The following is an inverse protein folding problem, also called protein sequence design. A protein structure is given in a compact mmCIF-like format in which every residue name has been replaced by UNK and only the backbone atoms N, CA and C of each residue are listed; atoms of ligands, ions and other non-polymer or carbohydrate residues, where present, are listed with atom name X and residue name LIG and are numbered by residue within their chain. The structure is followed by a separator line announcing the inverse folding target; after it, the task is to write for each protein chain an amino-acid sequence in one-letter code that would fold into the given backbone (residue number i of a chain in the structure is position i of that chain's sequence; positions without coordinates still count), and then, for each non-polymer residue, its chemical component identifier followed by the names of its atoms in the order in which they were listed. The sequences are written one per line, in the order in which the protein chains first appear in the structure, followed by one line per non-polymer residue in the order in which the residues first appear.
data_IF_525731331312
#
_entry.id   IF_525731331312
#
_cell.length_a   1.000
_cell.length_b   1.000
_cell.length_c   1.000
_cell.angle_alpha   90.00
_cell.angle_beta   90.00
_cell.angle_gamma   90.00
#
_symmetry.space_group_name_H-M   'P 1'
#
loop_
_entity.id
_entity.type
_entity.pdbx_description
1 polymer ?
#
# COMPACT_ATOMS: atom_id res chain seq x y z
N UNK A 1 31.93 -34.75 2.67
CA UNK A 1 32.16 -34.57 4.58
C UNK A 1 33.63 -34.06 4.43
N UNK A 2 33.44 -32.92 4.12
CA UNK A 2 35.03 -32.04 4.48
C UNK A 2 35.55 -32.42 6.31
N UNK A 3 36.83 -32.79 6.04
CA UNK A 3 37.59 -33.12 7.27
C UNK A 3 38.37 -32.12 7.60
N UNK A 4 38.69 -30.94 8.26
CA UNK A 4 39.15 -30.19 9.05
C UNK A 4 40.29 -30.38 9.82
N UNK A 5 41.53 -30.99 9.79
CA UNK A 5 42.48 -31.17 11.21
C UNK A 5 43.19 -30.19 11.00
N UNK A 6 43.61 -29.38 12.16
CA UNK A 6 44.67 -28.33 12.06
C UNK A 6 44.90 -29.12 13.33
N UNK A 7 46.60 -29.13 13.26
CA UNK A 7 47.44 -29.35 14.28
C UNK A 7 48.08 -28.16 15.00
N UNK A 8 47.57 -27.75 16.01
CA UNK A 8 48.45 -26.91 16.77
C UNK A 8 49.02 -27.04 18.32
N UNK A 9 50.40 -27.23 18.20
CA UNK A 9 50.73 -27.50 19.97
C UNK A 9 50.27 -27.07 20.66
N UNK A 10 50.00 -27.95 21.75
CA UNK A 10 49.25 -27.47 23.20
C UNK A 10 48.20 -26.61 23.09
N UNK A 11 47.29 -26.71 22.53
CA UNK A 11 46.19 -25.48 22.49
C UNK A 11 44.62 -26.58 22.96
N UNK A 12 43.86 -25.77 23.65
CA UNK A 12 42.55 -26.75 23.89
C UNK A 12 41.85 -26.34 22.32
N UNK A 13 41.89 -27.60 21.67
CA UNK A 13 40.92 -27.82 20.13
C UNK A 13 39.57 -27.66 20.89
N UNK A 14 39.06 -26.48 20.72
CA UNK A 14 37.39 -26.23 20.54
C UNK A 14 37.20 -26.56 19.08
N UNK A 15 36.66 -27.81 18.56
CA UNK A 15 36.05 -27.88 17.37
C UNK A 15 34.57 -27.25 17.11
N UNK A 16 34.19 -26.15 16.26
CA UNK A 16 33.04 -26.40 15.53
C UNK A 16 32.69 -26.98 14.60
N UNK A 17 31.48 -28.24 14.51
CA UNK A 17 30.72 -28.51 13.79
C UNK A 17 29.51 -28.13 13.11
N UNK A 18 29.58 -27.77 12.05
CA UNK A 18 28.55 -27.68 11.23
C UNK A 18 27.43 -28.95 11.13
N UNK A 19 26.39 -28.22 11.36
CA UNK A 19 25.31 -29.50 11.14
C UNK A 19 24.83 -30.10 9.54
N UNK A 20 24.12 -30.30 9.41
CA UNK A 20 23.28 -30.58 8.07
C UNK A 20 22.22 -29.64 7.96
N UNK A 21 21.74 -28.95 9.06
CA UNK A 21 20.47 -28.23 9.15
C UNK A 21 20.71 -27.07 8.28
N UNK A 22 19.50 -26.46 7.55
CA UNK A 22 19.55 -25.89 6.93
C UNK A 22 19.95 -24.55 6.90
N UNK A 23 20.13 -23.95 7.98
CA UNK A 23 21.04 -23.00 8.23
C UNK A 23 22.40 -23.08 8.18
N UNK A 24 22.84 -23.99 8.61
CA UNK A 24 24.43 -24.14 8.77
C UNK A 24 24.67 -24.52 7.29
N UNK A 25 24.07 -25.11 6.37
CA UNK A 25 24.25 -25.35 4.68
C UNK A 25 24.19 -23.82 4.13
N UNK A 26 23.54 -23.11 4.03
CA UNK A 26 23.17 -21.89 3.83
C UNK A 26 24.58 -20.93 4.40
N UNK A 27 24.91 -21.32 5.18
CA UNK A 27 25.73 -20.54 5.85
C UNK A 27 27.20 -20.49 5.02
N UNK A 28 27.43 -22.01 4.78
CA UNK A 28 28.24 -22.63 4.36
C UNK A 28 28.47 -22.57 3.16
N UNK A 29 27.54 -22.08 2.15
CA UNK A 29 27.30 -22.17 0.73
C UNK A 29 27.81 -20.36 0.49
N UNK A 30 27.47 -19.50 1.68
CA UNK A 30 27.84 -18.33 1.43
C UNK A 30 29.06 -18.08 1.67
N UNK A 31 29.90 -18.67 2.45
CA UNK A 31 31.42 -19.04 2.79
C UNK A 31 32.05 -19.61 1.50
N UNK A 32 31.66 -20.43 0.99
CA UNK A 32 31.94 -20.88 -0.20
C UNK A 32 32.06 -20.06 -1.48
N UNK A 33 31.30 -19.17 -1.84
CA UNK A 33 31.33 -18.17 -2.28
C UNK A 33 32.00 -17.14 -2.50
N UNK A 34 31.96 -16.98 -0.83
CA UNK A 34 33.22 -15.76 -0.48
C UNK A 34 34.87 -16.36 -0.73
N UNK A 35 34.78 -17.56 -0.34
CA UNK A 35 36.29 -18.19 -0.61
C UNK A 35 36.29 -18.01 -2.31
N UNK A 36 35.16 -18.20 -3.02
CA UNK A 36 36.15 -18.42 -3.89
C UNK A 36 35.99 -16.68 -5.03
N UNK A 37 35.71 -15.90 -4.05
CA UNK A 37 36.03 -14.22 -4.31
C UNK A 37 36.81 -14.07 -3.83
N UNK A 38 37.47 -14.45 -2.98
CA UNK A 38 38.84 -13.98 -2.46
C UNK A 38 39.65 -15.63 -2.10
N UNK A 39 40.33 -15.97 -2.99
CA UNK A 39 41.47 -17.21 -2.75
C UNK A 39 42.04 -17.58 -1.86
N UNK A 40 42.82 -16.38 -1.33
CA UNK A 40 44.02 -15.72 -0.67
C UNK A 40 43.40 -15.63 0.91
N UNK A 41 42.28 -15.74 1.36
CA UNK A 41 41.95 -15.80 2.73
C UNK A 41 41.41 -17.11 3.01
N UNK A 42 41.48 -17.90 3.93
CA UNK A 42 40.59 -19.21 4.40
C UNK A 42 39.33 -18.62 5.26
N UNK A 43 38.80 -19.92 5.74
CA UNK A 43 37.69 -19.16 6.68
C UNK A 43 37.60 -18.74 7.68
N UNK A 44 38.99 -19.63 8.71
CA UNK A 44 39.56 -18.69 9.83
C UNK A 44 39.96 -17.04 9.72
N UNK A 45 40.01 -16.91 8.63
CA UNK A 45 40.50 -15.50 8.12
C UNK A 45 39.17 -14.63 8.29
N UNK A 46 37.93 -14.87 6.89
CA UNK A 46 37.31 -14.76 7.18
C UNK A 46 35.78 -14.54 8.24
N UNK A 47 35.84 -16.00 9.20
CA UNK A 47 35.81 -15.90 10.70
C UNK A 47 36.21 -14.32 11.49
N UNK A 48 37.98 -14.64 11.64
CA UNK A 48 38.49 -13.36 12.12
C UNK A 48 37.86 -12.16 11.85
N UNK A 49 37.57 -11.85 10.29
CA UNK A 49 37.30 -10.50 10.22
C UNK A 49 35.77 -10.25 10.63
N UNK A 50 35.13 -11.32 10.25
CA UNK A 50 33.62 -11.22 10.76
C UNK A 50 33.46 -10.54 12.33
N UNK A 51 34.20 -12.00 13.15
CA UNK A 51 34.39 -11.55 14.53
C UNK A 51 35.01 -10.01 14.78
N UNK A 52 35.64 -9.73 14.11
CA UNK A 52 36.72 -8.33 14.37
C UNK A 52 35.63 -7.13 14.07
N UNK A 53 34.63 -7.48 12.82
CA UNK A 53 33.54 -6.64 12.81
C UNK A 53 32.32 -6.53 13.83
N UNK A 54 32.19 -7.83 14.21
CA UNK A 54 31.56 -7.88 15.26
C UNK A 54 31.32 -7.27 16.45
N UNK A 55 32.93 -7.25 16.92
CA UNK A 55 33.18 -6.89 18.20
C UNK A 55 33.88 -5.24 18.58
N UNK A 56 34.01 -5.19 17.29
CA UNK A 56 34.76 -3.39 16.84
C UNK A 56 33.51 -2.79 17.12
N UNK A 57 32.54 -2.84 17.44
CA UNK A 57 31.02 -2.11 17.62
C UNK A 57 30.53 -2.33 18.97
N UNK A 58 30.71 -1.66 19.78
CA UNK A 58 29.97 -0.63 20.73
C UNK A 58 29.26 0.40 19.66
N UNK A 59 27.69 0.60 19.72
CA UNK A 59 27.06 1.27 18.75
C UNK A 59 27.82 2.91 18.22
N UNK A 60 28.56 3.11 19.07
CA UNK A 60 28.55 4.70 18.97
C UNK A 60 29.92 5.12 17.84
N UNK A 61 30.50 4.16 17.06
CA UNK A 61 32.29 4.83 16.16
C UNK A 61 31.99 4.24 15.39
N UNK A 62 31.34 3.63 14.37
CA UNK A 62 31.55 3.65 12.95
C UNK A 62 31.75 4.88 12.17
N UNK A 63 33.14 4.53 11.34
CA UNK A 63 33.34 6.01 10.37
C UNK A 63 32.41 5.63 9.56
N UNK A 64 32.11 6.29 8.08
CA UNK A 64 31.05 6.73 7.40
C UNK A 64 31.43 5.84 5.90
N UNK A 65 31.56 4.36 6.28
CA UNK A 65 30.92 3.32 5.59
C UNK A 65 29.14 3.72 4.64
N UNK A 66 29.21 3.05 3.93
CA UNK A 66 28.25 3.04 3.29
C UNK A 66 26.76 2.22 3.93
N UNK A 67 26.51 2.50 5.01
CA UNK A 67 25.60 2.48 6.11
C UNK A 67 25.47 4.31 6.39
N UNK A 68 26.30 4.86 6.57
CA UNK A 68 25.83 6.30 6.45
C UNK A 68 25.57 6.66 4.97
N UNK A 69 25.51 6.36 4.13
CA UNK A 69 24.94 6.95 3.02
C UNK A 69 23.64 6.26 2.50
N UNK A 70 23.84 4.92 3.21
CA UNK A 70 22.34 4.31 3.69
C UNK A 70 21.20 5.11 5.26
N UNK A 71 22.00 5.58 5.92
CA UNK A 71 20.75 6.56 6.36
C UNK A 71 20.69 7.43 6.08
N UNK A 72 21.60 8.30 5.28
CA UNK A 72 21.28 9.68 4.17
C UNK A 72 19.96 9.46 4.01
N UNK A 73 20.30 8.47 2.82
CA UNK A 73 18.81 7.64 1.65
C UNK A 73 17.95 7.48 2.41
N UNK A 74 17.65 6.85 3.55
CA UNK A 74 17.07 6.63 4.47
C UNK A 74 15.94 8.03 4.47
N UNK A 75 16.50 9.17 5.62
CA UNK A 75 16.28 10.43 5.62
C UNK A 75 15.76 10.96 4.79
N UNK A 76 16.07 10.87 3.68
CA UNK A 76 15.69 11.80 2.37
C UNK A 76 14.58 10.83 1.96
N UNK A 77 14.36 9.63 1.67
CA UNK A 77 13.35 9.23 1.58
C UNK A 77 11.58 9.34 2.90
N UNK A 78 12.30 9.58 3.70
CA UNK A 78 11.41 9.71 5.16
C UNK A 78 11.30 11.15 4.76
N UNK A 79 11.87 11.72 4.21
CA UNK A 79 11.42 12.85 4.16
C UNK A 79 10.80 13.41 2.91
N UNK A 80 10.38 12.20 1.85
CA UNK A 80 9.25 12.65 1.31
C UNK A 80 8.54 11.76 1.10
N UNK A 81 8.14 10.54 1.88
CA UNK A 81 7.19 10.56 2.13
C UNK A 81 6.26 11.45 3.00
N UNK A 82 7.11 12.20 3.68
CA UNK A 82 6.31 13.29 4.64
C UNK A 82 5.45 13.92 4.03
N UNK A 83 6.63 15.03 2.68
CA UNK A 83 6.31 16.17 1.45
C UNK A 83 5.36 15.50 0.66
N UNK A 84 4.94 14.17 0.65
CA UNK A 84 3.90 13.30 -0.14
C UNK A 84 2.49 13.26 0.76
N UNK A 85 2.98 13.04 2.19
CA UNK A 85 1.47 12.82 2.62
C UNK A 85 1.05 14.56 3.09
N UNK A 86 1.86 14.93 3.37
CA UNK A 86 1.83 16.73 3.67
C UNK A 86 0.75 17.00 1.87
N UNK A 87 1.27 16.81 0.86
CA UNK A 87 0.89 17.27 -0.42
C UNK A 87 -0.93 16.28 -0.59
N UNK A 88 -0.60 14.96 -0.11
CA UNK A 88 -2.07 14.32 -0.34
C UNK A 88 -2.76 15.10 1.10
N UNK A 89 -2.49 14.69 2.12
CA UNK A 89 -3.14 15.48 2.86
C UNK A 89 -4.02 17.10 2.81
N UNK A 90 -3.02 17.95 2.24
CA UNK A 90 -3.46 18.78 1.62
C UNK A 90 -4.53 18.98 0.65
N UNK A 91 -4.51 18.29 -0.70
CA UNK A 91 -5.28 18.04 -1.83
C UNK A 91 -6.07 17.46 -1.34
N UNK A 92 -6.63 16.57 -0.61
CA UNK A 92 -7.74 15.69 -0.13
C UNK A 92 -8.30 16.94 0.58
N UNK A 93 -7.83 17.36 1.46
CA UNK A 93 -8.87 18.49 2.72
C UNK A 93 -9.07 19.15 1.54
N UNK A 94 -8.70 19.97 0.45
CA UNK A 94 -9.13 20.88 -0.98
C UNK A 94 -10.41 20.25 -1.23
N UNK A 95 -10.00 19.04 -1.76
CA UNK A 95 -11.53 17.91 -2.00
C UNK A 95 -12.61 17.91 -1.67
N UNK A 96 -12.00 17.92 -0.50
CA UNK A 96 -13.65 17.07 0.56
C UNK A 96 -14.24 18.56 0.81
N UNK A 97 -13.11 19.56 1.24
CA UNK A 97 -13.80 21.08 1.22
C UNK A 97 -14.81 21.62 0.14
N UNK A 98 -14.32 21.03 -1.09
CA UNK A 98 -14.82 21.48 -1.99
C UNK A 98 -16.25 20.46 -2.58
N UNK A 99 -16.26 19.20 -2.70
CA UNK A 99 -17.49 18.45 -2.13
C UNK A 99 -18.66 18.64 -1.17
N UNK A 100 -18.01 19.22 -0.26
CA UNK A 100 -18.71 19.55 0.87
C UNK A 100 -19.82 21.06 1.02
N UNK A 101 -18.97 21.81 -0.17
CA UNK A 101 -19.66 23.22 -0.37
C UNK A 101 -20.65 22.62 -1.14
N UNK A 102 -20.33 21.82 -2.80
CA UNK A 102 -21.48 21.48 -3.65
C UNK A 102 -22.31 20.85 -2.74
N UNK A 103 -22.26 20.31 -1.72
CA UNK A 103 -23.27 19.34 -0.86
C UNK A 103 -24.23 20.23 -0.32
N UNK A 104 -23.61 21.26 -0.03
CA UNK A 104 -24.28 22.46 0.87
C UNK A 104 -25.03 22.83 0.05
N UNK A 105 -24.73 23.65 -0.98
CA UNK A 105 -25.21 24.52 -2.22
C UNK A 105 -26.77 23.30 -2.85
N UNK A 106 -26.26 21.93 -3.03
CA UNK A 106 -27.43 21.23 -3.57
C UNK A 106 -28.39 21.07 -2.46
N UNK A 107 -28.09 21.06 -1.09
CA UNK A 107 -29.09 20.70 -0.19
C UNK A 107 -29.80 22.22 -0.36
N UNK A 108 -29.27 23.47 -0.49
CA UNK A 108 -30.08 24.52 0.03
C UNK A 108 -31.15 24.53 -1.51
N UNK A 109 -30.45 24.07 -2.29
CA UNK A 109 -31.30 24.51 -3.44
C UNK A 109 -32.85 23.44 -3.20
N UNK A 110 -32.61 22.30 -2.98
CA UNK A 110 -33.47 21.19 -2.34
C UNK A 110 -34.35 22.14 -1.75
N UNK A 111 -33.77 22.51 -0.83
CA UNK A 111 -34.72 22.74 0.33
C UNK A 111 -35.64 24.39 -0.16
N UNK A 112 -35.15 25.31 -0.71
CA UNK A 112 -36.26 25.90 -1.82
C UNK A 112 -36.52 25.14 -2.65
N UNK A 113 -36.96 24.37 -3.39
CA UNK A 113 -37.47 23.20 -4.21
C UNK A 113 -38.43 23.11 -3.20
N UNK A 114 -38.79 22.61 -1.91
CA UNK A 114 -39.20 21.96 -1.20
C UNK A 114 -40.14 22.81 -0.62
N UNK A 115 -39.69 24.14 -0.45
CA UNK A 115 -40.69 25.26 0.26
C UNK A 115 -41.29 25.85 -0.93
N UNK A 116 -41.21 25.65 -2.75
CA UNK A 116 -41.56 26.19 -3.58
C UNK A 116 -42.79 25.59 -3.65
N UNK A 117 -42.36 24.15 -3.57
CA UNK A 117 -43.60 22.98 -3.76
C UNK A 117 -44.89 22.95 -2.72
N UNK A 118 -44.02 23.13 -1.56
CA UNK A 118 -45.40 22.89 -0.36
C UNK A 118 -45.87 24.35 -0.49
N UNK A 119 -45.66 25.28 -0.79
CA UNK A 119 -46.44 26.73 -0.98
C UNK A 119 -47.06 26.61 -2.17
N UNK A 120 -46.84 25.93 -2.96
CA UNK A 120 -48.44 25.76 -4.22
C UNK A 120 -49.70 25.42 -4.10
N UNK A 121 -50.15 26.62 -4.08
CA UNK A 121 -51.72 26.74 -3.96
C UNK A 121 -52.14 25.75 -4.29
N UNK A 122 -53.02 24.63 -3.68
CA UNK A 122 -53.61 23.68 -4.17
C UNK A 122 -54.86 24.52 -5.06
N UNK A 123 -54.80 24.06 -6.10
CA UNK A 123 -55.85 24.12 -6.81
C UNK A 123 -56.76 23.14 -6.95
N UNK A 124 -57.62 23.00 -6.35
CA UNK A 124 -58.75 22.28 -5.99
C UNK A 124 -59.66 22.36 -6.96
N UNK A 125 -59.90 21.10 -7.49
CA UNK A 125 -60.94 21.13 -8.78
C UNK A 125 -62.34 20.66 -8.47
N UNK A 126 -62.95 21.61 -8.85
CA UNK A 126 -64.77 21.39 -8.56
C UNK A 126 -65.06 19.68 -9.16
N UNK A 127 -66.47 19.06 -7.81
CA UNK A 127 -66.67 17.93 -8.50
C UNK A 127 -67.62 17.84 -9.81
N UNK A 128 -66.93 16.93 -10.73
CA UNK A 128 -67.48 16.77 -12.11
C UNK A 128 -67.43 15.27 -11.88
N UNK A 129 -69.58 14.95 -12.14
CA UNK A 129 -70.13 13.91 -12.07
C UNK A 129 -69.92 12.87 -13.12
N UNK A 130 -69.93 11.44 -12.48
CA UNK A 130 -70.18 10.30 -13.07
C UNK A 130 -69.80 10.21 -14.89
N UNK A 131 -68.92 9.18 -15.02
CA UNK A 131 -68.80 8.00 -16.14
C UNK A 131 -68.17 6.98 -16.37
N UNK A 132 -68.10 6.25 -15.70
CA UNK A 132 -69.16 4.52 -16.14
C UNK A 132 -67.98 4.28 -17.28
N UNK A 133 -67.18 2.61 -16.54
CA UNK A 133 -67.12 1.65 -17.37
C UNK A 133 -66.04 1.56 -18.19
N UNK A 134 -64.69 0.68 -17.74
CA UNK A 134 -64.09 -1.04 -18.45
C UNK A 134 -62.76 -0.88 -18.54
N UNK A 135 -61.90 -1.84 -18.69
CA UNK A 135 -60.92 -1.97 -19.12
C UNK A 135 -60.12 -2.01 -20.37
N UNK A 136 -59.14 -1.02 -20.90
CA UNK A 136 -57.91 -2.00 -21.33
C UNK A 136 -56.83 -1.41 -21.89
N UNK A 137 -55.58 -1.40 -21.29
CA UNK A 137 -54.72 -0.38 -21.05
C UNK A 137 -53.86 -0.42 -22.18
N UNK A 138 -53.82 1.13 -22.71
CA UNK A 138 -52.48 1.18 -23.45
C UNK A 138 -51.10 1.86 -22.68
N UNK A 139 -50.23 0.92 -23.61
CA UNK A 139 -49.09 1.37 -22.53
C UNK A 139 -48.35 2.36 -23.56
N UNK A 140 -47.91 3.44 -22.67
CA UNK A 140 -47.50 5.04 -22.96
C UNK A 140 -46.01 4.57 -23.30
N UNK A 141 -45.25 5.51 -24.00
CA UNK A 141 -44.07 5.32 -24.36
C UNK A 141 -42.96 5.29 -23.20
N UNK A 142 -42.25 4.08 -23.19
CA UNK A 142 -41.01 4.28 -21.85
C UNK A 142 -40.36 5.21 -22.26
N UNK A 143 -39.89 5.78 -21.50
CA UNK A 143 -38.95 6.90 -21.17
C UNK A 143 -37.63 5.88 -20.73
N UNK A 144 -36.98 5.79 -21.95
CA UNK A 144 -35.69 4.88 -21.55
C UNK A 144 -34.88 5.86 -20.80
N UNK A 145 -34.52 5.12 -19.38
CA UNK A 145 -34.26 5.78 -17.85
C UNK A 145 -32.39 6.17 -18.51
N UNK A 146 -32.10 7.54 -18.70
CA UNK A 146 -30.61 7.50 -19.29
C UNK A 146 -29.44 6.49 -18.52
N UNK A 147 -30.01 6.11 -17.24
CA UNK A 147 -28.80 5.13 -16.31
C UNK A 147 -29.03 3.73 -17.14
N UNK A 148 -30.64 3.30 -17.19
CA UNK A 148 -30.62 1.84 -18.25
C UNK A 148 -29.59 2.14 -19.63
N UNK A 149 -30.08 3.28 -20.24
CA UNK A 149 -29.22 3.05 -21.62
C UNK A 149 -27.65 2.99 -21.47
N UNK A 150 -27.31 3.62 -20.22
CA UNK A 150 -25.44 3.17 -20.08
C UNK A 150 -25.25 1.68 -19.80
N UNK A 151 -26.23 1.29 -19.00
CA UNK A 151 -25.82 0.12 -18.70
C UNK A 151 -25.82 -1.50 -19.28
N UNK A 152 -26.86 -0.76 -20.29
CA UNK A 152 -26.78 -1.63 -21.65
C UNK A 152 -26.25 -1.66 -22.50
N UNK A 153 -25.20 -1.17 -22.91
CA UNK A 153 -23.99 -0.60 -23.40
C UNK A 153 -22.84 -1.68 -23.14
N UNK A 154 -22.53 -1.81 -21.70
CA UNK A 154 -21.69 -2.56 -21.15
C UNK A 154 -22.91 -4.09 -21.31
N UNK A 155 -23.44 -4.73 -21.44
CA UNK A 155 -23.92 -5.78 -21.39
C UNK A 155 -24.13 -6.38 -22.60
N UNK A 156 -24.23 -5.45 -24.01
CA UNK A 156 -23.74 -6.06 -25.45
C UNK A 156 -22.21 -6.10 -25.68
N UNK A 157 -21.21 -5.93 -24.95
CA UNK A 157 -20.17 -6.46 -25.15
C UNK A 157 -19.20 -7.95 -24.38
N UNK A 158 -20.53 -8.37 -23.82
CA UNK A 158 -20.27 -10.19 -23.37
C UNK A 158 -20.64 -10.76 -24.56
#
# INVERSE_FOLDING_TARGET
MFDWTFPWSKKIRKSVTFNREVADQSLLDVVEIELMRQPHKSFSDLCKEALWHSLRVPESTRPPSKKAQIEQHFAELQQQIADFEQRVFAKESNQLDAMERQLNQLSVQLSQLAIALNQQPSFQPPPQLESKTELEAPIPPQEVDPLLSRLSQFLDDF
#
